data_IF_658022680384
#
_entry.id   IF_658022680384
#
_cell.length_a   1.000
_cell.length_b   1.000
_cell.length_c   1.000
_cell.angle_alpha   90.00
_cell.angle_beta   90.00
_cell.angle_gamma   90.00
#
_symmetry.space_group_name_H-M   'P 1'
#
loop_
_entity.id
_entity.type
_entity.pdbx_description
1 polymer ?
#
# COMPACT_ATOMS: atom_id res chain seq x y z
N UNK A 1 -26.76 -0.86 -12.97
CA UNK A 1 -25.17 -0.04 -12.61
C UNK A 1 -24.48 -1.11 -12.23
N UNK A 2 -22.84 -0.97 -12.65
CA UNK A 2 -21.86 -2.01 -13.32
C UNK A 2 -20.91 -0.97 -12.06
N UNK A 3 -19.68 -2.11 -11.01
CA UNK A 3 -18.43 -1.79 -10.78
C UNK A 3 -17.51 -2.03 -11.62
N UNK A 4 -16.57 -0.71 -12.04
CA UNK A 4 -15.45 -1.08 -13.37
C UNK A 4 -14.44 -0.70 -12.15
N UNK A 5 -13.41 -2.15 -12.33
CA UNK A 5 -11.90 -1.92 -11.80
C UNK A 5 -11.02 -1.94 -12.61
N UNK A 6 -9.92 -1.12 -12.61
CA UNK A 6 -8.88 -0.70 -13.05
C UNK A 6 -7.74 -1.69 -12.29
N UNK A 7 -7.81 -2.53 -12.09
CA UNK A 7 -7.00 -3.36 -11.62
C UNK A 7 -4.89 -2.62 -11.86
N UNK A 8 -4.24 -2.93 -10.34
CA UNK A 8 -3.15 -3.00 -11.19
C UNK A 8 -2.35 -4.19 -11.05
N UNK A 9 -1.14 -4.45 -11.41
CA UNK A 9 -0.23 -5.68 -11.06
C UNK A 9 0.72 -5.63 -9.85
N UNK A 10 0.79 -4.54 -9.07
CA UNK A 10 2.04 -4.89 -7.97
C UNK A 10 1.06 -6.31 -6.71
N UNK A 11 0.11 -6.51 -6.81
CA UNK A 11 0.12 -7.62 -5.40
C UNK A 11 -1.38 -8.33 -6.20
N UNK A 12 -1.80 -9.38 -6.02
CA UNK A 12 -3.17 -10.08 -5.74
C UNK A 12 -3.73 -9.52 -4.60
N UNK A 13 -3.64 -9.00 -4.01
CA UNK A 13 -4.34 -8.80 -2.40
C UNK A 13 -5.62 -8.01 -2.67
N UNK A 14 -5.38 -6.95 -3.90
CA UNK A 14 -6.30 -6.03 -4.39
C UNK A 14 -7.47 -6.31 -4.79
N UNK A 15 -7.63 -7.68 -5.24
CA UNK A 15 -8.81 -7.76 -5.79
C UNK A 15 -9.93 -8.32 -4.63
N UNK A 16 -9.45 -8.23 -3.29
CA UNK A 16 -10.34 -8.39 -2.09
C UNK A 16 -11.14 -6.86 -2.04
N UNK A 17 -11.01 -5.94 -2.32
CA UNK A 17 -11.66 -4.50 -3.14
C UNK A 17 -12.70 -4.89 -3.40
N UNK A 18 -12.78 -5.44 -4.66
CA UNK A 18 -14.01 -5.55 -5.50
C UNK A 18 -15.15 -6.71 -5.07
N UNK A 19 -14.40 -7.77 -4.60
CA UNK A 19 -14.89 -9.34 -4.43
C UNK A 19 -16.59 -8.94 -3.24
N UNK A 20 -16.31 -8.24 -2.72
CA UNK A 20 -18.09 -7.67 -1.55
C UNK A 20 -19.08 -7.09 -2.57
N UNK A 21 -18.60 -6.71 -3.89
CA UNK A 21 -19.69 -5.85 -5.13
C UNK A 21 -20.62 -7.40 -5.43
N UNK A 22 -20.11 -8.43 -5.58
CA UNK A 22 -20.71 -9.13 -5.97
C UNK A 22 -21.79 -10.48 -4.68
N UNK A 23 -21.71 -10.23 -3.83
CA UNK A 23 -22.60 -9.97 -2.26
C UNK A 23 -23.41 -8.93 -2.44
N UNK A 24 -22.77 -8.06 -3.24
CA UNK A 24 -24.65 -7.55 -2.93
C UNK A 24 -25.06 -7.00 -4.49
N UNK A 25 -24.59 -7.96 -5.14
CA UNK A 25 -25.56 -8.47 -6.27
C UNK A 25 -25.05 -7.25 -7.58
N UNK A 26 -24.27 -6.35 -7.43
CA UNK A 26 -23.53 -5.54 -8.32
C UNK A 26 -22.62 -6.29 -9.15
N UNK A 27 -22.59 -6.50 -10.67
CA UNK A 27 -21.90 -6.87 -12.05
C UNK A 27 -20.53 -6.05 -11.88
N UNK A 28 -19.86 -6.58 -12.09
CA UNK A 28 -18.03 -6.12 -12.45
C UNK A 28 -17.48 -6.06 -13.54
N UNK A 29 -16.99 -5.55 -13.85
CA UNK A 29 -16.27 -5.27 -15.29
C UNK A 29 -14.73 -4.94 -14.64
N UNK A 30 -14.20 -6.27 -15.06
CA UNK A 30 -12.61 -5.83 -14.69
C UNK A 30 -11.40 -5.84 -15.46
N UNK A 31 -10.87 -4.73 -15.68
CA UNK A 31 -9.50 -4.50 -16.39
C UNK A 31 -8.72 -5.01 -15.50
N UNK A 32 -7.66 -6.13 -16.54
CA UNK A 32 -6.44 -6.20 -14.98
C UNK A 32 -5.06 -5.70 -15.37
N UNK A 33 -4.39 -6.03 -14.67
CA UNK A 33 -3.17 -5.27 -14.71
C UNK A 33 -1.98 -5.86 -15.75
N UNK A 34 -1.23 -5.59 -16.21
CA UNK A 34 -0.65 -5.65 -17.60
C UNK A 34 -0.03 -7.15 -17.17
N UNK A 35 1.05 -7.08 -16.15
CA UNK A 35 1.37 -8.16 -15.63
C UNK A 35 1.02 -9.18 -15.18
N UNK A 36 -0.04 -9.18 -14.35
CA UNK A 36 -0.59 -9.83 -13.90
C UNK A 36 -2.12 -10.24 -14.03
N UNK A 37 -2.25 -10.70 -14.86
CA UNK A 37 -4.20 -10.54 -15.39
C UNK A 37 -4.63 -11.62 -15.14
N UNK A 38 -3.87 -13.31 -14.17
CA UNK A 38 -4.63 -14.05 -13.98
C UNK A 38 -5.61 -14.37 -12.32
N UNK A 39 -4.71 -13.67 -11.54
CA UNK A 39 -5.45 -13.60 -10.13
C UNK A 39 -7.04 -13.10 -10.45
N UNK A 40 -7.69 -12.14 -11.22
CA UNK A 40 -9.02 -11.83 -11.21
C UNK A 40 -9.54 -13.13 -12.04
N UNK A 41 -9.28 -13.06 -13.21
CA UNK A 41 -9.40 -14.40 -14.00
C UNK A 41 -9.84 -15.71 -13.15
N UNK A 42 -8.82 -16.31 -12.36
CA UNK A 42 -9.10 -17.33 -11.78
C UNK A 42 -10.38 -16.99 -10.29
N UNK A 43 -10.27 -16.16 -9.87
CA UNK A 43 -11.30 -15.76 -8.96
C UNK A 43 -12.39 -15.12 -9.60
N UNK A 44 -12.62 -15.24 -10.82
CA UNK A 44 -13.77 -14.90 -11.61
C UNK A 44 -14.62 -16.57 -12.03
N UNK A 45 -13.10 -17.52 -12.53
CA UNK A 45 -13.84 -18.70 -12.66
C UNK A 45 -14.20 -19.16 -11.57
N UNK A 46 -13.75 -19.47 -9.71
CA UNK A 46 -14.10 -19.89 -8.76
C UNK A 46 -15.45 -19.50 -8.38
N UNK A 47 -16.00 -18.15 -8.76
CA UNK A 47 -17.19 -17.62 -8.41
C UNK A 47 -18.07 -18.52 -9.35
N UNK A 48 -18.03 -18.29 -10.81
CA UNK A 48 -18.69 -19.18 -11.61
C UNK A 48 -19.31 -21.10 -10.89
N UNK A 49 -17.90 -21.50 -10.70
CA UNK A 49 -17.63 -22.66 -10.51
C UNK A 49 -18.65 -23.11 -9.37
N UNK A 50 -18.90 -21.95 -8.41
CA UNK A 50 -19.90 -21.51 -6.73
C UNK A 50 -21.16 -21.24 -7.42
N UNK A 51 -21.76 -20.76 -8.96
CA UNK A 51 -23.25 -21.04 -8.96
C UNK A 51 -23.30 -19.45 -8.99
N UNK A 52 -22.19 -18.62 -9.22
CA UNK A 52 -22.80 -17.03 -9.92
C UNK A 52 -22.99 -16.88 -11.16
N UNK A 53 -23.96 -16.49 -11.44
CA UNK A 53 -24.09 -15.96 -13.31
C UNK A 53 -22.77 -15.67 -13.39
N UNK A 54 -22.54 -16.22 -14.71
CA UNK A 54 -20.98 -15.59 -15.68
C UNK A 54 -21.56 -14.13 -16.21
N UNK A 55 -22.52 -13.95 -16.43
CA UNK A 55 -23.12 -12.30 -16.83
C UNK A 55 -22.58 -11.47 -16.01
N UNK A 56 -22.80 -11.67 -14.51
CA UNK A 56 -21.79 -10.88 -13.14
C UNK A 56 -20.35 -10.42 -13.55
N UNK A 57 -20.02 -10.95 -14.70
CA UNK A 57 -18.45 -10.66 -14.59
C UNK A 57 -18.51 -10.29 -16.09
N UNK A 58 -16.99 -9.52 -16.31
CA UNK A 58 -16.90 -9.15 -17.40
C UNK A 58 -15.27 -9.10 -17.33
N UNK A 59 -14.38 -9.41 -18.14
CA UNK A 59 -12.93 -9.28 -18.37
C UNK A 59 -12.01 -8.89 -19.18
N UNK A 60 -11.64 -7.59 -19.32
CA UNK A 60 -11.13 -6.87 -20.57
C UNK A 60 -9.62 -6.70 -20.33
N UNK A 61 -8.69 -7.67 -20.77
CA UNK A 61 -7.60 -7.41 -20.82
C UNK A 61 -7.10 -6.36 -22.02
N UNK A 62 -7.37 -4.92 -21.57
CA UNK A 62 -6.84 -3.75 -22.35
C UNK A 62 -5.58 -3.12 -22.00
N UNK A 63 -5.31 -2.38 -23.12
CA UNK A 63 -4.86 -0.88 -22.85
C UNK A 63 -4.90 0.37 -22.19
N UNK A 64 -4.25 1.22 -21.97
CA UNK A 64 -4.56 2.68 -21.51
C UNK A 64 -5.84 3.23 -22.31
N UNK A 65 -5.87 3.46 -23.57
CA UNK A 65 -7.18 4.08 -24.10
C UNK A 65 -8.29 3.29 -23.92
N UNK A 66 -8.35 1.75 -23.87
CA UNK A 66 -9.53 0.77 -23.62
C UNK A 66 -9.83 0.76 -22.53
N UNK A 67 -8.99 1.23 -21.01
CA UNK A 67 -9.12 1.77 -19.98
C UNK A 67 -10.16 2.98 -19.38
N UNK A 68 -9.52 3.94 -20.30
CA UNK A 68 -10.17 5.15 -21.11
C UNK A 68 -11.54 5.27 -20.63
N UNK A 69 -12.15 4.28 -22.11
CA UNK A 69 -13.18 3.82 -22.43
C UNK A 69 -14.06 3.23 -20.99
N UNK A 70 -13.34 2.27 -20.73
CA UNK A 70 -14.18 1.52 -19.94
C UNK A 70 -14.37 3.31 -18.34
N UNK A 71 -13.87 3.82 -17.93
CA UNK A 71 -14.13 4.68 -16.63
C UNK A 71 -15.15 5.85 -17.47
N UNK A 72 -15.15 6.08 -19.05
CA UNK A 72 -15.98 7.05 -19.47
C UNK A 72 -17.09 6.27 -19.23
N UNK A 73 -17.60 5.12 -19.29
CA UNK A 73 -18.90 4.19 -19.61
C UNK A 73 -19.36 3.91 -18.56
N UNK A 74 -18.45 3.84 -17.48
CA UNK A 74 -18.65 2.75 -16.22
C UNK A 74 -19.62 3.55 -15.32
N UNK A 75 -20.80 3.38 -14.17
CA UNK A 75 -21.37 3.66 -13.47
C UNK A 75 -20.75 4.16 -12.60
N UNK A 76 -19.69 3.66 -11.95
CA UNK A 76 -18.59 3.21 -10.61
C UNK A 76 -17.81 2.73 -11.30
N UNK A 77 -16.29 3.37 -10.60
CA UNK A 77 -14.95 2.74 -11.62
C UNK A 77 -14.10 2.93 -9.67
N UNK A 78 -13.77 2.12 -9.41
CA UNK A 78 -12.51 1.60 -8.67
C UNK A 78 -11.51 1.80 -9.65
N UNK A 79 -10.30 2.82 -9.46
CA UNK A 79 -9.62 3.28 -10.31
C UNK A 79 -7.98 3.23 -9.59
N UNK A 80 -7.16 1.68 -9.53
CA UNK A 80 -5.90 2.10 -8.90
C UNK A 80 -4.91 2.61 -10.08
N UNK A 81 -3.97 3.49 -9.31
CA UNK A 81 -2.43 4.22 -10.61
C UNK A 81 -1.65 4.95 -9.35
N UNK A 82 -0.93 5.20 -9.83
CA UNK A 82 0.14 6.23 -9.12
C UNK A 82 -1.00 7.81 -8.95
N UNK A 83 0.03 8.50 -8.37
CA UNK A 83 -0.50 9.91 -8.35
C UNK A 83 -0.48 10.29 -9.36
N UNK A 84 0.39 10.48 -10.09
CA UNK A 84 0.39 11.18 -12.00
C UNK A 84 -1.15 10.26 -12.39
N UNK A 85 -1.24 9.00 -12.27
CA UNK A 85 -2.75 8.28 -13.12
C UNK A 85 -4.19 9.12 -12.36
N UNK A 86 -3.70 9.32 -11.07
CA UNK A 86 -5.16 9.67 -10.29
C UNK A 86 -5.54 10.77 -10.40
N UNK A 87 -5.02 11.71 -10.04
CA UNK A 87 -5.24 13.33 -9.59
C UNK A 87 -6.09 13.85 -10.85
N UNK A 88 -6.16 13.04 -11.97
CA UNK A 88 -7.25 13.55 -13.00
C UNK A 88 -8.61 13.35 -12.88
N UNK A 89 -8.35 12.37 -11.78
CA UNK A 89 -10.01 11.60 -11.49
C UNK A 89 -10.06 12.10 -10.07
N UNK A 90 -9.65 12.64 -8.94
CA UNK A 90 -10.13 12.93 -7.85
C UNK A 90 -11.31 13.72 -7.17
N UNK A 91 -11.86 14.87 -8.68
CA UNK A 91 -13.02 15.51 -8.79
C UNK A 91 -14.40 13.97 -9.72
N UNK A 92 -13.79 13.40 -9.91
CA UNK A 92 -15.11 12.45 -10.40
C UNK A 92 -15.60 11.38 -9.30
N UNK A 93 -16.98 12.04 -8.58
CA UNK A 93 -17.71 11.10 -7.74
C UNK A 93 -17.99 9.86 -8.07
N UNK A 94 -17.94 9.28 -9.16
CA UNK A 94 -18.18 7.96 -9.68
C UNK A 94 -16.80 6.93 -9.42
N UNK A 95 -16.09 7.95 -9.62
CA UNK A 95 -14.34 7.28 -9.39
C UNK A 95 -14.23 7.11 -7.55
N UNK A 96 -14.11 5.82 -7.09
CA UNK A 96 -12.66 5.45 -6.09
C UNK A 96 -11.46 5.54 -6.68
N UNK A 97 -10.60 6.80 -6.25
CA UNK A 97 -9.34 6.40 -6.49
C UNK A 97 -8.20 5.63 -5.60
N UNK A 98 -7.46 5.15 -5.95
CA UNK A 98 -6.13 4.15 -4.98
C UNK A 98 -5.18 4.56 -5.46
N UNK A 99 -4.47 5.35 -4.55
CA UNK A 99 -3.03 5.61 -4.84
C UNK A 99 -2.19 5.48 -4.21
N UNK A 100 -1.03 5.96 -4.55
CA UNK A 100 0.42 5.75 -3.16
C UNK A 100 -0.34 5.69 -2.11
N UNK A 101 0.33 4.84 -1.26
CA UNK A 101 -0.65 4.96 0.24
C UNK A 101 0.29 5.52 1.11
N UNK A 102 1.31 5.98 1.71
CA UNK A 102 2.44 6.25 2.26
C UNK A 102 2.07 6.00 3.68
N UNK A 103 2.03 4.56 3.75
CA UNK A 103 1.96 3.56 5.08
C UNK A 103 2.79 4.18 6.10
N UNK A 104 2.56 4.39 7.61
CA UNK A 104 3.33 4.59 8.35
C UNK A 104 3.21 4.25 9.79
N UNK A 105 4.65 3.65 10.53
CA UNK A 105 4.59 3.66 11.55
C UNK A 105 5.10 4.77 12.04
N UNK A 106 3.87 5.34 13.51
CA UNK A 106 4.46 6.68 14.90
C UNK A 106 4.74 5.54 16.13
N UNK A 107 5.63 5.54 16.39
CA UNK A 107 6.25 5.05 17.88
C UNK A 107 6.39 7.01 18.96
N UNK A 108 5.28 6.71 20.11
CA UNK A 108 5.30 7.77 20.94
C UNK A 108 6.17 7.70 21.74
N UNK A 109 5.89 9.11 22.56
CA UNK A 109 7.38 9.91 23.56
C UNK A 109 7.00 8.46 25.06
N UNK A 110 5.99 7.91 25.04
CA UNK A 110 5.28 7.36 26.17
C UNK A 110 6.02 5.62 26.18
N UNK A 111 6.24 5.33 24.87
CA UNK A 111 6.78 3.58 24.19
C UNK A 111 7.80 3.70 23.91
N UNK A 112 8.60 4.86 23.34
CA UNK A 112 9.66 4.51 22.38
C UNK A 112 10.91 4.13 23.29
N UNK A 113 11.50 4.26 24.54
CA UNK A 113 12.24 3.49 25.28
C UNK A 113 11.51 1.81 25.37
N UNK A 114 10.77 1.73 24.66
CA UNK A 114 10.75 0.38 24.65
C UNK A 114 9.91 -0.36 23.04
N UNK A 115 11.02 0.33 22.23
CA UNK A 115 10.96 0.21 20.78
C UNK A 115 11.16 -1.09 20.47
N UNK A 116 12.07 -2.20 20.68
CA UNK A 116 12.27 -3.44 20.98
C UNK A 116 11.18 -4.67 20.96
N UNK A 117 10.29 -3.95 21.67
CA UNK A 117 9.09 -5.12 21.65
C UNK A 117 8.25 -4.80 20.77
N UNK A 118 8.32 -3.87 19.36
CA UNK A 118 7.53 -3.86 18.33
C UNK A 118 8.44 -3.92 17.11
N UNK A 119 9.97 -4.51 17.04
CA UNK A 119 10.47 -4.96 15.88
C UNK A 119 9.55 -5.57 15.35
N UNK A 120 9.09 -6.81 15.27
CA UNK A 120 8.72 -7.99 14.56
C UNK A 120 7.58 -6.99 13.59
N UNK A 121 6.75 -6.31 14.60
CA UNK A 121 5.67 -5.59 13.82
C UNK A 121 6.38 -4.74 12.69
N UNK A 122 7.44 -4.27 13.03
CA UNK A 122 7.82 -2.75 12.62
C UNK A 122 8.10 -3.52 10.65
N UNK A 123 9.06 -4.76 10.99
CA UNK A 123 10.03 -5.98 10.12
C UNK A 123 8.24 -6.17 9.19
N UNK A 124 7.75 -6.84 9.83
CA UNK A 124 6.29 -7.27 9.54
C UNK A 124 5.52 -6.32 8.47
N UNK A 125 5.43 -5.11 8.90
CA UNK A 125 4.63 -3.91 8.03
C UNK A 125 5.79 -3.54 6.72
N UNK A 126 6.66 -3.56 6.85
CA UNK A 126 7.76 -3.07 5.72
C UNK A 126 7.80 -4.25 4.60
N UNK A 127 7.81 -5.60 4.79
CA UNK A 127 8.28 -6.86 4.23
C UNK A 127 6.89 -7.77 3.72
N UNK A 128 5.82 -7.85 4.42
CA UNK A 128 5.11 -8.34 4.54
C UNK A 128 4.54 -8.00 2.50
N UNK A 129 4.15 -9.23 1.58
CA UNK A 129 3.77 -9.19 0.26
C UNK A 129 5.37 -8.38 -0.26
N UNK A 130 5.90 -8.95 0.14
CA UNK A 130 7.46 -8.25 -0.92
C UNK A 130 7.55 -6.69 -0.30
N UNK A 131 6.46 -6.20 -0.33
CA UNK A 131 6.43 -4.30 0.25
C UNK A 131 5.84 -4.52 -0.77
N UNK A 132 4.95 -4.76 -1.65
CA UNK A 132 3.89 -4.46 -3.10
C UNK A 132 2.63 -3.87 -2.66
N UNK A 133 2.45 -3.46 -1.04
CA UNK A 133 1.17 -3.45 -1.13
C UNK A 133 0.98 -1.84 -0.56
N UNK A 134 0.06 -0.74 -0.59
CA UNK A 134 -0.05 0.34 -0.37
C UNK A 134 -0.21 0.53 1.20
N UNK A 135 -0.27 -0.39 1.51
CA UNK A 135 -0.70 -0.49 2.93
C UNK A 135 0.67 -1.06 3.79
N UNK A 136 2.04 -1.42 3.00
CA UNK A 136 3.38 -1.37 3.81
C UNK A 136 3.73 -0.29 4.12
N UNK A 137 4.78 -0.13 5.44
CA UNK A 137 5.05 0.64 5.92
C UNK A 137 6.04 1.49 4.75
N UNK A 138 5.99 2.50 4.76
CA UNK A 138 7.27 2.85 4.04
C UNK A 138 8.08 4.19 4.60
N UNK A 139 7.51 4.77 6.21
CA UNK A 139 8.43 5.34 6.99
C UNK A 139 8.00 5.05 8.06
N UNK A 140 9.25 5.19 9.12
CA UNK A 140 9.21 4.75 10.65
C UNK A 140 9.43 5.87 11.41
N UNK A 141 8.73 6.75 12.06
CA UNK A 141 8.78 8.28 12.70
C UNK A 141 8.85 7.54 13.95
N UNK A 142 10.29 8.40 14.60
CA UNK A 142 10.46 8.12 16.25
C UNK A 142 11.11 9.20 16.68
N UNK A 143 10.44 9.50 17.74
CA UNK A 143 11.18 11.00 18.66
C UNK A 143 12.26 11.09 18.97
N UNK A 144 13.03 9.56 19.32
CA UNK A 144 14.78 9.09 19.64
C UNK A 144 14.77 7.56 19.33
N UNK A 145 16.25 7.77 19.29
CA UNK A 145 16.38 6.29 18.88
C UNK A 145 16.40 5.72 17.99
N UNK A 146 16.41 6.90 16.48
CA UNK A 146 16.42 6.61 15.43
C UNK A 146 17.48 5.68 14.39
N UNK A 147 18.71 5.80 15.04
CA UNK A 147 19.67 4.71 14.49
C UNK A 147 19.77 3.81 15.21
N UNK A 148 19.31 3.40 16.59
CA UNK A 148 19.61 1.93 17.18
C UNK A 148 17.99 1.10 16.27
N UNK A 149 16.99 1.89 16.26
CA UNK A 149 16.22 1.22 15.12
C UNK A 149 16.29 0.68 14.26
N UNK A 150 16.98 2.02 13.46
CA UNK A 150 17.14 1.37 11.51
C UNK A 150 18.35 0.18 11.42
N UNK A 151 19.29 0.59 12.85
CA UNK A 151 20.00 -0.67 12.87
C UNK A 151 19.32 -1.90 13.05
N UNK A 152 18.54 -2.21 13.95
CA UNK A 152 17.51 -3.64 14.50
C UNK A 152 16.72 -4.30 13.42
N UNK A 153 16.02 -2.86 12.63
CA UNK A 153 15.34 -3.13 11.54
C UNK A 153 15.91 -3.94 10.22
N UNK A 154 16.91 -3.10 10.06
CA UNK A 154 17.97 -3.15 8.59
C UNK A 154 18.74 -4.65 9.05
N UNK A 155 19.00 -5.17 10.14
CA UNK A 155 19.85 -6.42 10.38
C UNK A 155 18.79 -7.13 10.08
N UNK A 156 17.04 -7.53 10.51
CA UNK A 156 16.18 -7.90 10.47
C UNK A 156 15.76 -8.30 8.90
N UNK A 157 15.77 -6.84 7.98
CA UNK A 157 15.32 -7.09 6.81
C UNK A 157 15.95 -7.47 5.78
N UNK A 158 17.61 -7.58 6.35
CA UNK A 158 18.58 -8.39 5.42
C UNK A 158 18.75 -9.64 5.53
N UNK A 159 18.16 -10.25 6.73
CA UNK A 159 18.29 -11.97 6.18
C UNK A 159 16.55 -12.39 5.39
N UNK A 160 16.19 -11.27 4.90
CA UNK A 160 15.22 -11.79 3.41
C UNK A 160 15.76 -11.58 2.46
N UNK A 161 16.23 -12.92 1.84
CA UNK A 161 17.05 -12.79 0.69
C UNK A 161 16.23 -13.44 -0.79
N UNK A 162 16.58 -13.27 -2.07
CA UNK A 162 15.98 -13.53 -3.65
C UNK A 162 16.31 -14.90 -3.04
N UNK A 163 15.22 -15.72 -3.12
CA UNK A 163 15.32 -17.18 -3.17
C UNK A 163 14.54 -17.69 -4.70
N UNK A 164 14.74 -19.17 -5.28
CA UNK A 164 13.60 -19.79 -6.21
C UNK A 164 12.55 -19.37 -5.98
N UNK A 165 11.75 -19.22 -7.42
CA UNK A 165 10.53 -18.92 -7.08
C UNK A 165 9.71 -19.94 -6.59
N UNK A 166 9.60 -21.54 -6.60
CA UNK A 166 9.12 -22.61 -6.12
C UNK A 166 9.68 -23.03 -4.47
N UNK A 167 10.30 -22.18 -4.03
CA UNK A 167 11.01 -22.21 -2.56
C UNK A 167 9.73 -21.83 -1.56
N UNK A 168 9.06 -22.91 -0.66
CA UNK A 168 8.19 -22.49 0.01
C UNK A 168 8.41 -21.26 1.34
N UNK A 169 9.75 -20.74 1.09
CA UNK A 169 10.20 -19.75 1.84
C UNK A 169 10.68 -18.56 1.58
N UNK A 170 10.19 -18.65 0.20
CA UNK A 170 10.76 -17.23 -0.47
C UNK A 170 9.48 -16.32 -0.45
N UNK A 171 10.21 -14.85 0.43
CA UNK A 171 9.59 -14.09 1.01
C UNK A 171 9.71 -12.34 0.27
N UNK A 172 10.08 -12.52 -1.13
CA UNK A 172 10.48 -11.76 -2.08
C UNK A 172 9.98 -12.23 -3.21
N UNK A 173 9.44 -11.13 -4.14
CA UNK A 173 8.56 -11.33 -5.59
C UNK A 173 9.68 -10.53 -6.84
N UNK A 174 10.33 -11.41 -7.58
CA UNK A 174 10.76 -11.05 -8.95
C UNK A 174 10.15 -10.02 -9.53
N UNK A 175 10.29 -8.94 -10.36
CA UNK A 175 9.92 -7.63 -11.01
C UNK A 175 9.73 -8.53 -12.65
N UNK A 176 8.28 -8.25 -13.22
CA UNK A 176 8.05 -8.88 -14.02
C UNK A 176 8.71 -7.90 -15.33
N UNK A 177 8.60 -6.31 -14.61
CA UNK A 177 9.20 -5.87 -15.50
C UNK A 177 11.01 -5.26 -15.59
N UNK A 178 11.69 -5.43 -15.95
CA UNK A 178 13.24 -5.71 -15.15
C UNK A 178 13.29 -4.10 -15.34
N UNK A 179 12.94 -3.18 -16.51
CA UNK A 179 13.19 -1.59 -16.42
C UNK A 179 12.77 -0.95 -15.35
N UNK A 180 11.65 -1.68 -14.52
CA UNK A 180 10.97 -0.70 -13.48
C UNK A 180 11.49 -1.21 -12.54
N UNK A 181 12.56 -2.32 -12.05
CA UNK A 181 13.45 -2.72 -10.77
C UNK A 181 14.83 -1.65 -10.75
N UNK A 182 15.02 -1.59 -12.06
CA UNK A 182 16.40 -0.06 -12.58
C UNK A 182 15.91 0.75 -11.98
N UNK A 183 14.77 1.38 -12.54
CA UNK A 183 14.37 2.62 -12.07
C UNK A 183 14.16 2.95 -10.57
N UNK A 184 13.40 1.90 -10.38
CA UNK A 184 13.31 1.87 -8.65
C UNK A 184 15.04 2.36 -8.14
N UNK A 185 15.80 1.20 -8.05
CA UNK A 185 17.17 1.59 -7.73
C UNK A 185 17.93 2.78 -7.82
N UNK A 186 17.83 3.32 -9.58
CA UNK A 186 18.53 4.48 -9.57
C UNK A 186 17.94 5.70 -8.56
N UNK A 187 16.36 5.72 -8.48
CA UNK A 187 15.65 6.39 -7.48
C UNK A 187 16.04 6.67 -6.13
N UNK A 188 16.60 5.23 -5.75
CA UNK A 188 16.96 5.35 -4.54
C UNK A 188 18.54 5.83 -4.34
N UNK A 189 19.08 5.01 -5.23
CA UNK A 189 20.23 5.72 -5.49
C UNK A 189 20.85 7.16 -5.39
N UNK A 190 20.36 8.03 -6.32
CA UNK A 190 19.97 9.43 -6.39
C UNK A 190 19.70 9.89 -5.08
N UNK A 191 18.45 9.23 -4.26
CA UNK A 191 18.16 9.97 -2.79
C UNK A 191 19.43 10.20 -1.52
N UNK A 192 20.18 8.92 -1.98
CA UNK A 192 21.12 8.42 -1.26
C UNK A 192 22.21 9.90 -1.41
N UNK A 193 22.24 9.89 -2.54
CA UNK A 193 23.77 10.94 -3.22
C UNK A 193 23.12 12.15 -3.48
N UNK A 194 21.94 12.92 -3.11
CA UNK A 194 21.37 13.96 -2.40
C UNK A 194 22.21 14.47 -1.19
N UNK A 195 22.41 13.27 -0.18
CA UNK A 195 22.81 13.40 0.93
C UNK A 195 21.87 13.22 2.37
N UNK A 196 21.99 13.44 3.65
CA UNK A 196 21.70 13.07 4.25
C UNK A 196 20.46 11.98 4.22
N UNK A 197 20.91 10.95 3.55
CA UNK A 197 20.38 9.43 3.49
C UNK A 197 21.56 8.52 3.82
N UNK A 198 21.03 7.23 4.49
CA UNK A 198 22.33 6.34 4.56
C UNK A 198 21.00 5.40 4.12
N UNK A 199 21.85 4.18 3.52
CA UNK A 199 21.14 2.77 3.62
C UNK A 199 21.62 1.79 4.51
N UNK A 200 21.18 2.14 5.73
CA UNK A 200 21.38 0.80 6.55
C UNK A 200 21.23 -0.27 6.37
N UNK A 201 21.06 -1.25 5.41
CA UNK A 201 21.19 -2.35 5.47
C UNK A 201 21.59 -2.60 4.40
N UNK A 202 22.74 -1.76 3.54
CA UNK A 202 24.06 -2.14 3.09
C UNK A 202 24.71 -2.83 4.03
N UNK A 203 24.67 -2.55 5.19
CA UNK A 203 25.90 -2.94 6.21
C UNK A 203 25.52 -4.56 6.83
N UNK A 204 24.54 -5.00 6.46
CA UNK A 204 23.93 -6.36 6.85
C UNK A 204 23.67 -7.34 5.68
N UNK A 205 23.16 -6.62 4.17
CA UNK A 205 23.10 -7.84 3.70
C UNK A 205 24.03 -8.02 2.64
N UNK A 206 23.77 -9.06 2.01
CA UNK A 206 25.28 -9.50 1.02
C UNK A 206 24.85 -9.29 -0.20
N UNK A 207 26.04 -8.55 -1.28
CA UNK A 207 25.62 -7.98 -2.58
C UNK A 207 25.21 -6.85 -2.62
N UNK A 208 24.80 -6.33 -3.71
CA UNK A 208 24.22 -5.14 -4.50
C UNK A 208 22.35 -5.25 -3.74
N UNK A 209 21.75 -3.95 -3.72
CA UNK A 209 20.24 -4.09 -3.70
C UNK A 209 19.39 -4.61 -4.91
N UNK A 210 20.13 -4.38 -6.05
CA UNK A 210 19.63 -4.77 -7.18
C UNK A 210 20.34 -5.96 -7.42
N UNK A 211 19.72 -7.38 -7.60
CA UNK A 211 19.90 -8.72 -7.84
C UNK A 211 19.24 -9.61 -9.00
N UNK A 212 20.19 -10.30 -9.65
CA UNK A 212 19.61 -10.80 -10.16
C UNK A 212 19.56 -12.28 -10.16
N UNK A 213 18.41 -13.11 -10.17
CA UNK A 213 18.55 -15.19 -10.08
C UNK A 213 17.34 -15.33 -10.79
N UNK A 214 17.79 -16.27 -11.86
CA UNK A 214 16.65 -17.06 -12.74
C UNK A 214 16.05 -16.66 -13.71
N UNK A 215 16.55 -15.55 -14.23
CA UNK A 215 16.19 -14.82 -15.09
C UNK A 215 15.19 -13.63 -14.68
N UNK A 216 15.11 -13.45 -13.24
CA UNK A 216 14.51 -12.15 -12.73
C UNK A 216 15.10 -11.16 -12.20
N UNK A 217 14.74 -10.22 -12.59
CA UNK A 217 14.99 -8.71 -11.12
C UNK A 217 14.65 -8.52 -9.94
N UNK A 218 15.03 -8.54 -8.58
CA UNK A 218 14.82 -8.31 -7.82
C UNK A 218 15.16 -7.40 -6.81
N UNK A 219 14.60 -6.56 -5.57
CA UNK A 219 15.57 -5.78 -4.94
C UNK A 219 15.25 -5.97 -3.43
N UNK A 220 16.42 -6.49 -3.17
CA UNK A 220 16.58 -6.74 -1.68
C UNK A 220 16.20 -5.96 -1.16
N UNK A 221 15.56 -6.43 0.26
CA UNK A 221 15.09 -5.18 1.29
C UNK A 221 15.78 -4.32 1.85
N UNK A 222 16.05 -2.39 1.65
CA UNK A 222 16.23 -1.42 1.88
C UNK A 222 15.50 -0.95 3.22
N UNK A 223 16.27 -0.04 4.30
CA UNK A 223 16.21 0.63 5.29
C UNK A 223 17.14 2.21 5.01
N UNK A 224 16.21 2.92 4.80
CA UNK A 224 17.33 4.41 5.30
C UNK A 224 16.70 4.76 6.23
N UNK A 225 18.07 5.17 7.01
CA UNK A 225 18.00 6.45 7.94
C UNK A 225 18.27 7.75 7.15
N UNK A 226 17.43 9.00 7.18
CA UNK A 226 17.16 9.95 7.00
C UNK A 226 17.35 10.74 7.96
N UNK A 227 17.96 12.06 7.91
CA UNK A 227 18.28 13.33 8.77
C UNK A 227 16.92 13.95 9.04
N UNK A 228 15.81 14.64 8.28
CA UNK A 228 15.04 14.88 8.26
C UNK A 228 13.34 14.76 7.19
N UNK A 229 12.54 15.19 7.21
CA UNK A 229 11.48 14.92 6.14
C UNK A 229 11.73 15.68 4.80
N UNK A 230 12.74 16.31 4.98
CA UNK A 230 13.18 17.22 3.71
C UNK A 230 13.82 16.43 2.74
N UNK A 231 14.48 15.31 3.11
CA UNK A 231 15.07 14.35 2.72
C UNK A 231 14.16 13.72 1.56
N UNK A 232 14.77 13.36 0.18
CA UNK A 232 13.72 12.92 -0.61
C UNK A 232 13.15 11.96 -0.56
N UNK A 233 13.81 10.65 0.20
CA UNK A 233 13.61 9.53 0.61
C UNK A 233 12.12 9.32 1.85
N UNK A 234 12.41 10.28 2.81
CA UNK A 234 12.23 10.07 3.84
C UNK A 234 10.22 10.12 3.94
N UNK A 235 9.41 10.00 3.29
CA UNK A 235 8.20 9.56 2.57
C UNK A 235 8.32 9.16 1.32
N UNK A 236 9.22 8.29 0.89
CA UNK A 236 9.12 7.90 -0.17
C UNK A 236 8.60 6.49 -0.24
N UNK A 237 7.55 5.72 -1.12
CA UNK A 237 6.82 4.66 -1.09
C UNK A 237 7.54 3.64 -2.59
N UNK A 238 8.36 2.80 -2.51
CA UNK A 238 8.58 2.19 -3.76
C UNK A 238 8.18 0.48 -3.55
N UNK A 239 7.34 -0.02 -4.46
CA UNK A 239 7.27 -1.67 -4.55
C UNK A 239 7.76 -2.77 -4.58
N UNK A 240 8.68 -2.23 -3.35
CA UNK A 240 9.47 -3.29 -2.50
C UNK A 240 9.55 -3.36 -1.19
N UNK A 241 10.62 -4.36 -0.24
CA UNK A 241 10.29 -3.85 1.21
C UNK A 241 11.25 -2.77 1.64
N UNK A 242 10.92 -1.59 1.11
CA UNK A 242 12.15 -0.25 1.14
C UNK A 242 10.75 0.66 2.48
N UNK A 243 11.76 0.84 3.47
CA UNK A 243 11.81 1.99 4.38
C UNK A 243 12.04 2.99 4.94
N UNK A 244 11.88 4.30 5.21
CA UNK A 244 12.91 5.30 6.11
C UNK A 244 12.72 5.06 7.33
N UNK A 245 13.83 5.35 8.00
CA UNK A 245 13.68 5.86 9.35
C UNK A 245 13.55 7.05 9.68
N UNK A 246 12.88 8.37 10.19
CA UNK A 246 13.19 9.50 10.48
C UNK A 246 13.09 9.86 11.99
N UNK A 247 13.51 10.86 12.91
CA UNK A 247 13.44 11.40 13.61
C UNK A 247 12.79 12.81 13.78
N UNK A 248 11.78 12.56 14.66
CA UNK A 248 10.81 13.96 14.59
C UNK A 248 10.36 14.14 16.11
N UNK A 249 10.10 15.04 16.60
CA UNK A 249 9.30 15.71 17.81
C UNK A 249 8.21 14.94 18.01
N UNK A 250 7.41 14.17 19.04
CA UNK A 250 6.05 13.69 18.75
C UNK A 250 4.94 15.12 18.41
N UNK A 251 5.06 16.04 19.16
CA UNK A 251 4.47 17.46 18.57
C UNK A 251 4.00 17.80 17.57
N UNK A 252 5.32 17.52 16.46
CA UNK A 252 5.62 17.61 15.27
C UNK A 252 5.12 17.10 14.56
N UNK A 253 5.14 15.57 14.67
CA UNK A 253 4.44 14.22 13.72
C UNK A 253 3.65 14.24 12.59
N UNK A 254 2.31 14.68 13.04
CA UNK A 254 1.14 14.98 12.47
C UNK A 254 1.42 15.87 11.44
N UNK A 255 1.51 17.09 11.63
CA UNK A 255 1.92 18.03 10.49
C UNK A 255 3.26 17.88 9.58
N UNK A 256 4.07 16.98 9.59
CA UNK A 256 4.97 16.28 8.82
C UNK A 256 4.64 15.30 8.08
N UNK A 257 3.95 14.15 8.34
CA UNK A 257 3.63 13.24 8.11
C UNK A 257 2.82 12.77 6.93
N UNK A 258 2.04 14.07 6.45
CA UNK A 258 0.82 13.84 5.63
C UNK A 258 0.40 13.42 5.05
N UNK A 259 -0.28 12.83 4.12
CA UNK A 259 -1.07 11.99 3.50
C UNK A 259 -1.08 10.52 3.81
N UNK A 260 -1.40 9.73 4.61
CA UNK A 260 -1.24 8.17 5.13
C UNK A 260 -2.16 7.52 5.31
N UNK A 261 -2.46 6.45 3.95
CA UNK A 261 -3.33 5.22 4.07
C UNK A 261 -3.50 4.71 5.26
N UNK A 262 -2.67 4.10 6.12
CA UNK A 262 -2.44 3.46 7.03
C UNK A 262 -1.75 3.95 8.16
N UNK A 263 -1.39 4.44 9.38
CA UNK A 263 -1.02 4.68 10.61
C UNK A 263 -0.93 3.41 11.26
N UNK A 264 -0.07 2.85 11.69
CA UNK A 264 0.29 2.36 13.08
C UNK A 264 0.92 3.92 14.11
N UNK A 265 0.07 3.93 15.01
CA UNK A 265 0.19 4.70 16.22
C UNK A 265 1.25 4.08 17.55
N UNK A 266 2.13 3.38 17.86
CA UNK A 266 2.22 2.81 19.02
C UNK A 266 2.63 3.48 20.45
N UNK A 267 1.38 3.63 20.86
CA UNK A 267 1.16 5.02 22.09
C UNK A 267 0.18 4.47 22.94
N UNK A 268 -0.08 4.63 24.16
CA UNK A 268 -0.98 4.92 25.15
C UNK A 268 -1.48 5.87 25.59
N UNK A 269 -1.20 6.99 25.37
CA UNK A 269 -1.46 8.47 25.34
C UNK A 269 -2.58 8.79 24.57
N UNK A 270 -3.63 9.12 25.69
CA UNK A 270 -4.65 9.80 25.19
C UNK A 270 -4.81 10.41 24.77
N UNK A 271 -4.32 11.56 25.34
CA UNK A 271 -4.33 12.81 24.12
C UNK A 271 -3.81 12.76 22.81
N UNK A 272 -2.59 12.21 22.67
CA UNK A 272 -2.02 12.10 21.81
C UNK A 272 -3.10 11.02 20.57
N UNK A 273 -3.79 9.91 21.14
CA UNK A 273 -4.20 9.51 20.55
C UNK A 273 -5.73 10.33 19.98
N UNK A 274 -6.47 11.14 20.77
CA UNK A 274 -7.35 12.18 20.41
C UNK A 274 -7.05 12.85 19.23
N UNK A 275 -5.58 13.60 19.40
CA UNK A 275 -5.40 14.24 18.29
C UNK A 275 -4.89 13.43 17.00
N UNK A 276 -4.70 12.44 16.93
CA UNK A 276 -4.90 11.16 15.62
C UNK A 276 -5.75 11.30 15.31
N UNK A 277 -7.08 10.81 15.98
CA UNK A 277 -8.11 10.46 15.10
C UNK A 277 -8.54 11.52 14.75
N UNK A 278 -8.38 13.09 14.78
CA UNK A 278 -8.54 14.30 14.61
C UNK A 278 -8.31 14.39 13.54
N UNK A 279 -6.89 13.42 13.05
CA UNK A 279 -6.02 14.09 11.84
C UNK A 279 -6.66 13.74 10.15
N UNK A 280 -6.94 14.40 9.39
CA UNK A 280 -7.82 14.57 8.48
C UNK A 280 -6.73 13.48 7.18
N UNK A 281 -5.62 13.52 7.65
CA UNK A 281 -4.61 12.83 6.59
C UNK A 281 -4.20 11.57 6.80
N UNK A 282 -5.04 10.55 7.90
CA UNK A 282 -4.86 8.94 8.17
C UNK A 282 -6.46 8.90 7.44
N UNK A 283 -6.39 8.20 7.12
CA UNK A 283 -7.46 6.70 6.34
C UNK A 283 -7.64 5.84 7.16
N UNK A 284 -6.79 4.90 7.55
CA UNK A 284 -7.00 4.03 8.90
C UNK A 284 -5.84 4.37 9.59
N UNK A 285 -6.54 4.41 11.80
CA UNK A 285 -5.46 4.44 12.28
C UNK A 285 -5.83 3.18 13.05
N UNK A 286 -4.49 2.57 13.50
CA UNK A 286 -4.25 1.13 14.05
C UNK A 286 -3.98 2.41 15.49
N UNK A 287 -4.08 1.68 16.52
CA UNK A 287 -3.42 2.09 18.02
C UNK A 287 -2.98 0.68 18.52
N UNK A 288 -1.57 0.56 19.27
CA UNK A 288 -0.88 -0.33 19.64
C UNK A 288 -0.38 -0.95 18.72
N UNK A 289 0.36 -2.14 19.38
CA UNK A 289 1.13 -2.86 18.13
C UNK A 289 0.43 -3.71 17.17
N UNK A 290 0.69 -3.44 16.38
CA UNK A 290 -0.29 -4.18 14.68
C UNK A 290 0.35 -3.47 13.50
N UNK A 291 0.56 -4.59 13.12
CA UNK A 291 1.26 -4.37 11.66
C UNK A 291 0.37 -3.79 10.58
N UNK A 292 0.73 -2.57 9.83
CA UNK A 292 -0.01 -1.94 9.08
C UNK A 292 -0.79 -2.87 7.67
N UNK A 293 -0.33 -3.73 7.77
CA UNK A 293 -0.86 -4.93 6.05
C UNK A 293 -1.88 -5.88 7.36
N UNK A 294 -2.16 -5.40 8.66
CA UNK A 294 -3.34 -6.20 9.31
C UNK A 294 -4.85 -5.52 8.96
N UNK A 295 -5.60 -6.25 7.93
CA UNK A 295 -6.97 -5.80 7.20
C UNK A 295 -7.85 -6.72 8.03
N UNK A 296 -9.18 -5.83 8.10
CA UNK A 296 -10.29 -6.89 9.14
C UNK A 296 -11.35 -6.38 7.93
N UNK A 297 -12.35 -7.31 7.26
CA UNK A 297 -13.60 -6.94 6.27
C UNK A 297 -14.55 -5.84 6.98
N UNK A 298 -14.37 -5.84 8.18
CA UNK A 298 -15.21 -4.73 8.98
C UNK A 298 -14.77 -3.76 9.40
N UNK A 299 -13.77 -3.61 8.59
CA UNK A 299 -12.87 -1.58 9.02
C UNK A 299 -12.04 -2.10 7.94
N UNK A 300 -12.66 -1.75 6.59
CA UNK A 300 -11.92 -1.35 5.06
C UNK A 300 -10.80 -0.17 5.77
N UNK A 301 -10.17 -0.34 5.03
CA UNK A 301 -8.66 0.86 4.81
C UNK A 301 -9.29 2.08 3.77
N UNK A 302 -9.52 1.74 3.05
CA UNK A 302 -9.88 2.78 1.67
C UNK A 302 -11.36 2.87 1.56
N UNK A 303 -11.73 3.21 2.74
CA UNK A 303 -13.72 3.48 2.80
C UNK A 303 -14.33 2.39 2.23
N UNK A 304 -15.49 2.82 1.89
CA UNK A 304 -16.52 1.54 2.45
C UNK A 304 -17.32 0.98 1.12
N UNK A 305 -17.17 -0.29 0.28
CA UNK A 305 -17.66 -0.26 -0.89
C UNK A 305 -19.23 -0.13 -1.20
N UNK A 306 -19.85 -0.50 0.18
CA UNK A 306 -21.19 -0.25 0.06
C UNK A 306 -21.50 1.32 0.05
N UNK A 307 -21.20 2.09 0.78
CA UNK A 307 -21.38 3.70 0.63
C UNK A 307 -21.00 4.14 -0.49
N UNK A 308 -19.54 3.11 -1.46
CA UNK A 308 -19.81 4.17 -2.53
C UNK A 308 -20.27 3.37 -3.66
N UNK A 309 -20.70 2.48 -3.55
CA UNK A 309 -22.13 1.74 -4.52
C UNK A 309 -23.15 2.65 -4.72
N UNK A 310 -23.85 2.68 -3.55
CA UNK A 310 -25.09 3.32 -3.40
C UNK A 310 -25.18 4.74 -2.38
N UNK A 311 -25.60 5.16 -3.05
CA UNK A 311 -25.28 7.13 -2.51
C UNK A 311 -26.81 6.90 -2.08
N UNK A 312 -26.35 7.54 -0.74
CA UNK A 312 -27.50 8.28 -0.31
C UNK A 312 -28.45 9.44 -0.76
N UNK A 313 -30.02 8.97 -0.95
CA UNK A 313 -30.75 10.08 -1.11
C UNK A 313 -31.86 10.00 -0.81
N UNK A 314 -32.14 11.28 -0.28
CA UNK A 314 -33.70 11.49 0.10
C UNK A 314 -34.65 11.92 -1.43
N UNK A 315 -36.06 11.18 -0.76
CA UNK A 315 -36.93 11.58 -2.36
C UNK A 315 -38.19 11.92 -1.35
N UNK A 316 -38.85 11.93 -2.23
CA UNK A 316 -40.49 12.39 -1.45
C UNK A 316 -41.46 12.19 -2.68
N UNK A 317 -42.81 11.56 -3.18
CA UNK A 317 -43.38 11.04 -3.69
C UNK A 317 -44.66 12.01 -3.91
N UNK A 318 -45.02 13.27 -3.97
CA UNK A 318 -46.45 13.53 -3.65
C UNK A 318 -47.46 12.28 -3.76
N UNK A 319 -48.71 12.58 -3.14
CA UNK A 319 -49.25 11.45 -3.10
C UNK A 319 -50.51 12.06 -4.53
N UNK A 320 -50.76 10.58 -5.17
CA UNK A 320 -51.25 10.29 -5.90
C UNK A 320 -52.70 10.65 -5.95
N UNK A 321 -53.54 11.97 -6.39
CA UNK A 321 -54.86 11.96 -6.33
C UNK A 321 -55.59 11.44 -7.20
#
# INVERSE_FOLDING_TARGET
NELAVILPSNSPAVNALWIPAIAMKVPVLLKPGREEPWTPWRIIQAFIKAGAPAEAFSLYPTQHDGSGTIIRRAGRVMLFGDDSTVKQYENDERIEVHGTGYSKILIGEDEIDHWEKYLDTIVESVSANSGRSCICTSTIVVPRHGDAIATAVAKRLAEIKPLAQDDPDARLSGFANPMFAEWINDAVEKGIKSGGAVDVTAQFREGERFHQRDGMNYLQPTLIRVNSFDQELAIREFLFPFASVVECPQAEMLDKIGYSLVVTAVTKDIEWINRLFDCPHIDRLNIGNVPTNRIKWDQPHEGNLFEFLYTRRSFQIAEVA
#
